data_IF_166153910775
#
_entry.id   IF_166153910775
#
_cell.length_a   1.000
_cell.length_b   1.000
_cell.length_c   1.000
_cell.angle_alpha   90.00
_cell.angle_beta   90.00
_cell.angle_gamma   90.00
#
_symmetry.space_group_name_H-M   'P 1'
#
loop_
_entity.id
_entity.type
_entity.pdbx_description
1 polymer ?
#
# COMPACT_ATOMS: atom_id res chain seq x y z
N UNK A 1 -4.55 -25.40 10.69
CA UNK A 1 -4.99 -24.76 11.43
C UNK A 1 -4.59 -23.39 11.80
N UNK A 2 -4.26 -22.52 11.32
CA UNK A 2 -3.74 -21.26 11.00
C UNK A 2 -3.00 -20.72 12.41
N UNK A 3 -2.39 -20.36 12.45
CA UNK A 3 -1.45 -20.16 13.93
C UNK A 3 -2.33 -19.05 14.80
N UNK A 4 -3.08 -18.50 13.78
CA UNK A 4 -3.96 -17.56 14.78
C UNK A 4 -4.97 -18.59 15.16
N UNK A 5 -5.52 -19.60 14.85
CA UNK A 5 -7.08 -19.87 15.57
C UNK A 5 -6.57 -20.89 16.61
N UNK A 6 -5.16 -21.61 17.02
CA UNK A 6 -4.91 -21.81 18.08
C UNK A 6 -4.92 -20.98 19.38
N UNK A 7 -5.05 -19.66 19.42
CA UNK A 7 -4.83 -18.95 19.92
C UNK A 7 -6.38 -18.44 20.33
N UNK A 8 -7.60 -18.62 19.91
CA UNK A 8 -8.52 -18.17 19.16
C UNK A 8 -9.96 -18.84 20.35
N UNK A 9 -9.20 -19.84 20.72
CA UNK A 9 -10.40 -21.10 21.93
C UNK A 9 -11.53 -21.53 20.97
N UNK A 10 -11.59 -20.93 19.49
CA UNK A 10 -12.69 -21.20 18.62
C UNK A 10 -13.00 -22.67 18.84
N UNK A 11 -14.39 -23.49 19.04
CA UNK A 11 -15.05 -24.82 18.24
C UNK A 11 -14.05 -25.16 16.75
N UNK A 12 -13.46 -26.48 16.82
CA UNK A 12 -13.07 -26.94 15.28
C UNK A 12 -13.87 -26.21 14.04
N UNK A 13 -15.09 -26.58 14.33
CA UNK A 13 -16.11 -26.35 13.33
C UNK A 13 -16.38 -24.24 12.71
N UNK A 14 -15.74 -23.86 13.43
CA UNK A 14 -14.99 -22.36 13.65
C UNK A 14 -13.92 -21.75 13.17
N UNK A 15 -13.21 -22.81 13.31
CA UNK A 15 -11.45 -22.79 12.84
C UNK A 15 -11.46 -22.41 10.84
N UNK A 16 -10.34 -21.41 10.84
CA UNK A 16 -10.24 -21.09 9.62
C UNK A 16 -9.57 -22.38 8.83
N UNK A 17 -9.90 -23.14 7.91
CA UNK A 17 -9.05 -24.11 7.43
C UNK A 17 -8.60 -23.52 6.45
N UNK A 18 -6.94 -24.25 6.85
CA UNK A 18 -5.93 -23.28 5.72
C UNK A 18 -6.30 -24.68 4.54
N UNK A 19 -7.03 -24.14 3.43
CA UNK A 19 -6.67 -24.95 2.11
C UNK A 19 -5.47 -25.84 2.04
N UNK A 20 -5.63 -27.15 1.63
CA UNK A 20 -4.28 -27.99 1.05
C UNK A 20 -4.16 -27.79 -0.26
N UNK A 21 -3.05 -28.09 -0.84
CA UNK A 21 -2.23 -27.86 -1.74
C UNK A 21 -3.55 -28.51 -2.81
N UNK A 22 -4.18 -29.79 -2.99
CA UNK A 22 -5.10 -30.88 -3.39
C UNK A 22 -6.37 -29.26 -3.63
N UNK A 23 -6.70 -28.90 -2.41
CA UNK A 23 -8.00 -27.79 -2.69
C UNK A 23 -7.58 -26.46 -3.53
N UNK A 24 -6.77 -26.33 -4.00
CA UNK A 24 -6.07 -25.26 -4.29
C UNK A 24 -5.93 -25.61 -5.69
N UNK A 25 -5.72 -26.88 -6.10
CA UNK A 25 -5.52 -27.29 -7.58
C UNK A 25 -6.76 -27.06 -8.48
N UNK A 26 -7.79 -27.39 -7.55
CA UNK A 26 -9.06 -26.82 -8.83
C UNK A 26 -9.55 -25.46 -9.01
N UNK A 27 -8.90 -24.88 -8.23
CA UNK A 27 -9.20 -22.98 -8.72
C UNK A 27 -7.42 -22.58 -9.55
N UNK A 28 -6.56 -23.15 -9.34
CA UNK A 28 -5.57 -23.12 -10.32
C UNK A 28 -5.35 -23.45 -11.49
N UNK A 29 -6.41 -23.53 -11.99
CA UNK A 29 -6.16 -24.63 -13.58
C UNK A 29 -6.18 -23.55 -14.72
N UNK A 30 -6.73 -22.25 -14.05
CA UNK A 30 -6.23 -20.83 -14.98
C UNK A 30 -5.80 -19.71 -14.35
N UNK A 31 -5.18 -19.24 -14.67
CA UNK A 31 -5.14 -17.88 -14.04
C UNK A 31 -5.45 -17.10 -15.13
N UNK A 32 -6.58 -16.50 -14.66
CA UNK A 32 -7.55 -15.37 -15.37
C UNK A 32 -7.29 -14.39 -16.10
N UNK A 33 -7.46 -14.27 -17.34
CA UNK A 33 -6.85 -13.27 -18.42
C UNK A 33 -6.96 -11.81 -17.66
N UNK A 34 -6.47 -10.75 -18.14
CA UNK A 34 -6.85 -9.54 -17.59
C UNK A 34 -8.23 -9.01 -17.51
N UNK A 35 -8.42 -9.57 -18.92
CA UNK A 35 -9.64 -8.43 -19.20
C UNK A 35 -11.22 -9.48 -18.37
N UNK A 36 -10.56 -10.39 -18.39
CA UNK A 36 -11.91 -11.43 -17.90
C UNK A 36 -12.17 -10.68 -16.15
N UNK A 37 -10.98 -10.17 -15.32
CA UNK A 37 -10.89 -9.36 -13.84
C UNK A 37 -11.17 -8.38 -13.93
N UNK A 38 -11.50 -7.65 -15.02
CA UNK A 38 -11.60 -6.33 -15.72
C UNK A 38 -13.02 -5.94 -15.82
N UNK A 39 -13.32 -7.07 -16.63
CA UNK A 39 -15.07 -7.47 -16.92
C UNK A 39 -15.95 -7.81 -15.81
N UNK A 40 -15.29 -8.54 -14.86
CA UNK A 40 -15.79 -9.05 -13.85
C UNK A 40 -16.04 -8.11 -12.87
N UNK A 41 -15.15 -7.13 -12.49
CA UNK A 41 -14.78 -5.83 -11.02
C UNK A 41 -16.17 -5.04 -12.02
N UNK A 42 -15.72 -4.84 -13.35
CA UNK A 42 -17.09 -3.44 -13.98
C UNK A 42 -18.54 -4.03 -13.79
N UNK A 43 -19.08 -5.28 -14.32
CA UNK A 43 -20.02 -5.69 -13.88
C UNK A 43 -20.60 -5.58 -12.22
N UNK A 44 -19.69 -5.74 -11.59
CA UNK A 44 -20.39 -5.75 -10.04
C UNK A 44 -20.52 -4.46 -9.17
N UNK A 45 -20.80 -4.47 -8.41
CA UNK A 45 -20.61 -3.06 -7.01
C UNK A 45 -19.70 -3.39 -6.00
N UNK A 46 -18.48 -3.14 -6.23
CA UNK A 46 -17.35 -3.52 -5.48
C UNK A 46 -17.20 -2.07 -5.07
N UNK A 47 -16.47 -1.96 -3.35
CA UNK A 47 -15.76 -1.00 -2.95
C UNK A 47 -14.57 -1.58 -1.98
N UNK A 48 -13.73 -1.05 -1.94
CA UNK A 48 -12.30 -1.36 -1.34
C UNK A 48 -12.50 -0.24 0.22
N UNK A 49 -12.04 -0.89 1.14
CA UNK A 49 -12.25 0.21 2.21
C UNK A 49 -11.05 -0.22 2.94
N UNK A 50 -10.20 1.17 2.89
CA UNK A 50 -8.40 1.30 3.57
C UNK A 50 -8.95 2.04 4.62
N UNK A 51 -8.44 1.03 5.98
CA UNK A 51 -8.24 1.09 6.88
C UNK A 51 -6.65 1.41 7.57
N UNK A 52 -7.05 2.83 8.45
CA UNK A 52 -5.23 3.23 8.81
C UNK A 52 -5.20 3.21 10.48
N UNK A 53 -4.98 2.25 11.00
CA UNK A 53 -4.69 2.05 12.47
C UNK A 53 -3.51 2.11 13.02
N UNK A 54 -3.51 3.33 14.39
CA UNK A 54 -1.90 3.62 15.05
C UNK A 54 -2.61 4.51 16.31
N UNK A 55 -0.85 4.69 16.72
CA UNK A 55 -1.20 5.17 18.35
C UNK A 55 -0.73 6.42 18.09
N UNK A 56 -1.42 7.34 18.45
CA UNK A 56 -1.23 8.90 18.50
C UNK A 56 0.20 9.19 19.82
N UNK A 57 1.06 9.49 19.49
CA UNK A 57 2.43 9.30 20.48
C UNK A 57 2.54 10.26 21.39
N UNK A 58 1.55 11.62 20.96
CA UNK A 58 1.55 12.78 22.44
C UNK A 58 0.78 12.16 23.58
N UNK A 59 -0.50 11.50 23.27
CA UNK A 59 -1.92 11.01 24.41
C UNK A 59 -2.08 9.46 24.07
N UNK A 60 -1.19 8.71 23.43
CA UNK A 60 -1.26 7.10 23.48
C UNK A 60 -2.40 6.43 22.77
N UNK A 61 -3.32 7.45 22.55
CA UNK A 61 -4.89 7.43 21.85
C UNK A 61 -4.81 6.56 20.51
N UNK A 62 -5.52 5.81 20.30
CA UNK A 62 -5.57 4.75 19.48
C UNK A 62 -6.67 5.37 18.64
N UNK A 63 -5.97 5.69 17.49
CA UNK A 63 -6.90 6.29 15.88
C UNK A 63 -6.65 5.74 14.68
N UNK A 64 -7.44 5.74 14.27
CA UNK A 64 -7.97 5.08 12.93
C UNK A 64 -8.62 5.56 12.10
N UNK A 65 -7.87 5.79 10.66
CA UNK A 65 -8.63 6.75 9.94
C UNK A 65 -9.29 5.52 8.78
N UNK A 66 -10.37 6.28 8.23
CA UNK A 66 -11.19 5.24 6.91
C UNK A 66 -10.94 6.37 5.57
N UNK A 67 -10.88 5.65 4.81
CA UNK A 67 -11.45 6.06 3.48
C UNK A 67 -11.87 4.70 2.39
N UNK A 68 -12.23 4.85 1.33
CA UNK A 68 -12.98 3.73 0.11
C UNK A 68 -12.76 4.30 -0.52
N UNK A 69 -12.33 3.03 -1.49
CA UNK A 69 -12.34 3.31 -3.57
C UNK A 69 -13.45 2.79 -4.15
N UNK A 70 -14.30 3.15 -4.75
CA UNK A 70 -15.53 2.67 -5.30
C UNK A 70 -15.15 1.92 -6.52
N UNK A 71 -15.23 0.55 -6.93
CA UNK A 71 -15.03 -0.24 -8.60
C UNK A 71 -15.60 0.41 -9.20
N UNK A 72 -16.04 1.53 -10.08
CA UNK A 72 -17.34 1.11 -11.06
C UNK A 72 -16.91 1.25 -12.13
N UNK A 73 -17.04 0.29 -13.15
CA UNK A 73 -16.91 0.16 -14.42
C UNK A 73 -16.85 1.45 -15.46
N UNK A 74 -16.21 1.45 -16.52
CA UNK A 74 -15.92 2.79 -17.63
C UNK A 74 -16.13 3.95 -17.49
N UNK A 75 -16.89 4.39 -16.70
CA UNK A 75 -17.50 5.79 -16.28
C UNK A 75 -17.02 6.44 -14.85
N UNK A 76 -15.55 5.95 -14.38
CA UNK A 76 -15.10 7.10 -13.01
C UNK A 76 -15.13 6.52 -11.95
N UNK A 77 -14.86 4.99 -11.78
CA UNK A 77 -14.21 4.69 -10.64
C UNK A 77 -12.94 5.10 -10.05
N UNK A 78 -12.65 4.60 -9.09
CA UNK A 78 -11.22 5.45 -8.35
C UNK A 78 -10.39 4.71 -8.50
N UNK A 79 -9.87 3.20 -8.88
CA UNK A 79 -9.14 2.01 -10.08
C UNK A 79 -8.55 2.49 -10.97
N UNK A 80 -7.17 2.95 -11.28
CA UNK A 80 -6.62 2.90 -12.59
C UNK A 80 -5.54 1.85 -12.97
N UNK A 81 -5.92 0.90 -13.54
CA UNK A 81 -5.23 0.11 -14.56
C UNK A 81 -4.00 0.92 -15.00
N UNK A 82 -2.92 0.12 -14.72
CA UNK A 82 -1.39 0.09 -15.74
C UNK A 82 -0.67 2.27 -14.92
N UNK A 83 -1.13 2.28 -14.12
CA UNK A 83 -0.65 3.82 -13.70
C UNK A 83 -0.10 3.59 -12.13
N UNK A 84 0.84 4.20 -12.11
CA UNK A 84 1.69 4.09 -10.41
C UNK A 84 1.76 5.52 -10.24
N UNK A 85 1.80 5.99 -9.13
CA UNK A 85 1.95 7.38 -8.02
C UNK A 85 3.39 7.60 -8.82
N UNK A 86 3.36 9.06 -9.20
CA UNK A 86 4.34 9.74 -8.89
C UNK A 86 5.45 10.24 -8.11
N UNK A 87 6.53 9.79 -8.04
CA UNK A 87 7.50 10.24 -6.85
C UNK A 87 7.08 12.04 -6.39
N UNK A 88 6.98 12.22 -5.18
CA UNK A 88 6.54 13.08 -4.20
C UNK A 88 7.48 13.44 -3.09
N UNK A 89 8.15 12.80 -3.28
CA UNK A 89 9.34 13.03 -1.93
C UNK A 89 10.75 13.01 -2.90
N UNK A 90 11.64 14.17 -2.49
CA UNK A 90 12.71 14.61 -3.21
C UNK A 90 14.05 14.76 -1.54
N UNK A 91 15.15 14.63 -2.03
CA UNK A 91 16.41 15.19 -0.94
C UNK A 91 16.53 16.47 -1.90
N UNK A 92 16.74 17.75 -0.62
CA UNK A 92 17.16 18.73 -0.58
C UNK A 92 18.68 18.68 -0.88
N UNK A 93 18.74 18.68 -2.30
CA UNK A 93 20.24 18.77 -2.20
C UNK A 93 21.12 20.01 -2.03
N UNK A 94 22.30 20.14 -0.43
CA UNK A 94 22.42 21.67 0.06
C UNK A 94 23.22 22.28 -1.69
N UNK A 95 23.32 23.46 -1.27
CA UNK A 95 23.26 24.12 -2.70
C UNK A 95 24.19 24.24 -3.18
N UNK A 96 24.65 24.20 -4.75
CA UNK A 96 25.44 24.78 -5.68
C UNK A 96 24.76 25.95 -6.22
N UNK A 97 24.57 26.96 -5.47
CA UNK A 97 24.67 28.08 -6.78
C UNK A 97 24.77 29.51 -5.53
N UNK A 98 25.74 29.53 -5.26
CA UNK A 98 25.74 31.08 -4.16
C UNK A 98 27.26 30.89 -3.19
N UNK A 99 28.32 31.72 -3.33
CA UNK A 99 28.99 31.64 -2.60
C UNK A 99 28.62 32.22 -1.79
N UNK A 100 28.36 31.97 -0.13
CA UNK A 100 28.34 32.56 1.08
C UNK A 100 29.58 32.22 1.63
N UNK A 101 30.79 32.49 2.30
CA UNK A 101 32.22 32.15 2.99
C UNK A 101 31.53 32.92 4.40
N UNK A 102 31.51 31.48 5.61
CA UNK A 102 30.94 31.89 6.55
C UNK A 102 30.36 30.94 7.61
N UNK A 103 31.14 29.98 7.94
CA UNK A 103 30.85 29.08 9.27
C UNK A 103 30.34 27.74 8.66
N UNK A 104 30.54 26.83 9.24
CA UNK A 104 30.54 24.90 9.57
C UNK A 104 29.06 25.05 9.83
N UNK A 105 28.12 24.85 8.89
CA UNK A 105 26.91 24.33 8.96
C UNK A 105 26.55 22.72 8.48
N UNK A 106 26.02 22.56 9.97
CA UNK A 106 25.69 21.24 9.56
C UNK A 106 24.88 20.57 8.46
N UNK A 107 25.30 20.02 7.01
CA UNK A 107 24.46 19.45 6.17
C UNK A 107 23.09 19.41 6.20
N UNK A 108 22.43 20.34 5.84
CA UNK A 108 20.74 20.28 6.23
C UNK A 108 20.35 19.33 4.95
N UNK A 109 20.63 17.96 5.04
CA UNK A 109 20.12 17.29 4.42
C UNK A 109 18.49 16.48 4.91
N UNK A 110 17.38 17.29 3.98
CA UNK A 110 16.17 16.84 4.54
C UNK A 110 15.80 16.25 3.13
N UNK A 111 14.58 15.72 3.65
CA UNK A 111 13.92 15.07 2.27
C UNK A 111 12.81 16.59 2.19
N UNK A 112 12.01 16.83 1.18
CA UNK A 112 10.95 17.27 0.87
C UNK A 112 9.68 16.63 0.05
N UNK A 113 8.49 17.03 0.81
CA UNK A 113 7.51 16.18 -0.19
C UNK A 113 6.40 17.12 -0.56
N UNK A 114 6.49 16.29 -1.66
CA UNK A 114 5.56 17.61 -2.69
C UNK A 114 3.87 16.95 -2.44
N UNK A 115 3.70 17.48 -1.59
CA UNK A 115 2.04 17.16 -1.35
C UNK A 115 0.92 17.71 -2.67
N UNK A 116 1.32 18.35 -3.39
CA UNK A 116 0.72 18.89 -4.56
C UNK A 116 0.65 17.77 -5.56
N UNK A 117 1.56 17.13 -5.60
CA UNK A 117 1.48 15.72 -6.44
C UNK A 117 1.23 14.16 -5.65
N UNK A 118 0.55 14.32 -4.39
CA UNK A 118 0.33 13.31 -3.49
C UNK A 118 -0.59 11.92 -4.08
N UNK A 119 -1.65 12.67 -4.95
CA UNK A 119 -2.54 11.85 -5.67
C UNK A 119 -2.21 11.79 -7.40
N UNK A 120 -0.77 12.44 -7.80
CA UNK A 120 -0.78 12.17 -9.15
C UNK A 120 -1.14 10.98 -9.71
N UNK A 121 -1.38 10.12 -10.43
CA UNK A 121 -0.23 9.03 -11.42
C UNK A 121 -0.43 8.97 -12.72
N UNK A 122 0.55 8.59 -12.91
CA UNK A 122 1.26 8.41 -14.43
C UNK A 122 0.73 7.22 -15.10
N UNK A 123 0.99 6.48 -16.44
CA UNK A 123 0.83 5.21 -16.85
C UNK A 123 2.64 4.91 -16.22
N UNK A 124 2.48 3.08 -16.27
CA UNK A 124 3.96 2.84 -16.01
C UNK A 124 4.59 2.13 -16.91
N UNK A 125 5.54 3.21 -17.31
CA UNK A 125 6.86 2.79 -18.66
C UNK A 125 7.49 1.66 -18.17
N UNK A 126 7.72 0.79 -18.74
CA UNK A 126 8.56 -0.51 -18.88
C UNK A 126 9.94 -0.06 -17.76
N UNK A 127 10.19 0.65 -17.47
CA UNK A 127 10.92 0.96 -16.48
C UNK A 127 10.93 1.45 -15.21
N UNK A 128 9.76 1.22 -14.69
CA UNK A 128 8.97 1.87 -13.26
C UNK A 128 9.38 0.55 -11.97
N UNK A 129 10.31 0.35 -11.68
CA UNK A 129 10.50 -0.72 -10.69
C UNK A 129 9.33 -0.67 -9.76
N UNK A 130 8.26 -1.39 -9.75
CA UNK A 130 7.08 -1.64 -8.99
C UNK A 130 7.70 -2.44 -7.54
N UNK A 131 9.27 -2.60 -7.47
CA UNK A 131 9.63 -3.09 -5.94
C UNK A 131 9.83 -2.16 -4.78
N UNK A 132 9.51 -0.90 -5.25
CA UNK A 132 9.75 0.40 -4.31
C UNK A 132 8.57 0.74 -4.04
N UNK A 133 7.19 0.11 -4.46
CA UNK A 133 5.60 0.42 -3.61
C UNK A 133 6.33 0.60 -2.23
N UNK A 134 5.96 1.28 -0.93
CA UNK A 134 6.63 1.06 0.20
C UNK A 134 5.37 -0.05 0.75
N UNK A 135 6.12 -1.30 0.84
CA UNK A 135 6.03 -2.04 1.84
C UNK A 135 5.70 -1.45 3.29
N UNK A 136 4.92 -0.95 3.86
CA UNK A 136 5.25 -0.44 5.66
C UNK A 136 5.01 -2.40 6.02
N UNK A 137 6.34 -2.95 6.00
CA UNK A 137 6.45 -4.32 6.97
C UNK A 137 7.19 -3.24 8.32
N UNK A 138 6.06 -3.16 9.04
CA UNK A 138 6.55 -2.79 10.45
C UNK A 138 7.65 -3.85 11.19
N UNK A 139 8.73 -3.50 11.42
CA UNK A 139 9.63 -4.99 11.97
C UNK A 139 9.54 -4.06 13.60
N UNK A 140 9.31 -5.21 14.04
CA UNK A 140 8.83 -5.17 15.39
C UNK A 140 10.29 -5.77 16.14
N UNK A 141 10.56 -4.54 16.88
CA UNK A 141 11.85 -4.54 17.43
C UNK A 141 11.31 -4.70 18.38
N UNK A 142 11.44 -6.09 19.02
CA UNK A 142 11.43 -6.79 20.39
C UNK A 142 12.81 -7.04 20.69
N UNK A 143 13.32 -5.94 21.47
CA UNK A 143 14.28 -6.39 22.52
C UNK A 143 14.11 -7.02 23.82
N UNK A 144 14.32 -8.19 24.15
CA UNK A 144 14.47 -8.79 25.47
C UNK A 144 15.07 -7.29 26.93
#
# INVERSE_FOLDING_TARGET
>A
AAHSDKASGLPAEACHFELTEDDLRPISHNEPAREDIESHLEQGYFEIVVLVEGVEPTTAATLQARHSYAIRGSHGGDIEWDRAFVECVRCKRGGTEGSFKGSAHRRDRGLVVDIGCFHTTAPVDDGIDLRVAPVFAHKNYGGS
#
